data_IF_761852418429
#
_entry.id   IF_761852418429
#
_cell.length_a   1.000
_cell.length_b   1.000
_cell.length_c   1.000
_cell.angle_alpha   90.00
_cell.angle_beta   90.00
_cell.angle_gamma   90.00
#
_symmetry.space_group_name_H-M   'P 1'
#
loop_
_entity.id
_entity.type
_entity.pdbx_description
1 polymer ?
#
# COMPACT_ATOMS: atom_id res chain seq x y z
N UNK A 1 12.17 30.20 -11.17
CA UNK A 1 11.35 30.09 -9.61
C UNK A 1 12.09 31.73 -9.72
N UNK A 2 11.30 32.49 -8.87
CA UNK A 2 12.04 33.96 -8.25
C UNK A 2 12.51 33.53 -6.89
N UNK A 3 13.85 34.52 -6.72
CA UNK A 3 14.26 34.31 -5.53
C UNK A 3 13.22 34.51 -3.82
N UNK A 4 12.51 34.97 -4.42
CA UNK A 4 11.37 35.15 -3.13
C UNK A 4 10.54 33.41 -2.93
N UNK A 5 10.71 33.02 -3.70
CA UNK A 5 10.26 31.27 -3.31
C UNK A 5 11.37 30.66 -2.63
N UNK A 6 12.33 30.92 -3.53
CA UNK A 6 13.43 29.72 -3.18
C UNK A 6 13.98 30.34 -1.31
N UNK A 7 13.81 31.09 -1.08
CA UNK A 7 14.04 31.86 -0.06
C UNK A 7 12.76 31.63 1.50
N UNK A 8 11.64 31.35 0.88
CA UNK A 8 10.33 31.11 1.93
C UNK A 8 10.22 29.86 1.42
N UNK A 9 10.91 28.96 0.47
CA UNK A 9 10.57 27.25 0.43
C UNK A 9 11.87 26.90 1.67
N UNK A 10 13.42 27.75 1.94
CA UNK A 10 13.99 27.22 2.78
C UNK A 10 13.89 27.63 4.12
N UNK A 11 13.00 28.64 4.74
CA UNK A 11 12.75 29.22 6.02
C UNK A 11 11.03 28.04 6.39
N UNK A 12 10.64 27.52 5.45
CA UNK A 12 9.40 26.67 5.89
C UNK A 12 10.06 24.59 6.31
N UNK A 13 11.31 24.98 5.65
CA UNK A 13 12.30 23.57 5.65
C UNK A 13 13.11 23.84 7.17
N UNK A 14 13.57 24.94 7.41
CA UNK A 14 14.09 25.21 8.78
C UNK A 14 13.39 25.16 9.88
N UNK A 15 12.26 25.66 9.26
CA UNK A 15 10.93 25.67 10.55
C UNK A 15 10.27 23.83 10.77
N UNK A 16 10.73 22.98 10.03
CA UNK A 16 10.38 21.77 10.40
C UNK A 16 9.42 21.64 9.24
N UNK A 17 8.98 22.33 8.27
CA UNK A 17 7.56 22.01 7.72
C UNK A 17 8.28 21.09 6.78
N UNK A 18 7.62 19.89 6.72
CA UNK A 18 7.38 18.55 5.48
C UNK A 18 6.83 19.40 4.21
N UNK A 19 8.01 19.76 3.37
CA UNK A 19 7.54 20.17 1.66
C UNK A 19 7.23 18.67 1.03
N UNK A 20 5.79 18.80 0.28
CA UNK A 20 5.81 17.58 -0.40
C UNK A 20 4.21 16.76 0.18
N UNK A 21 4.17 15.71 -0.66
CA UNK A 21 3.65 14.87 -0.45
C UNK A 21 2.80 14.28 1.13
N UNK A 22 2.03 14.67 2.11
CA UNK A 22 1.93 14.01 2.93
C UNK A 22 2.15 12.41 3.38
N UNK A 23 2.88 12.01 4.24
CA UNK A 23 2.94 10.30 4.22
C UNK A 23 1.42 9.95 4.23
N UNK A 24 0.80 9.35 3.13
CA UNK A 24 0.09 8.45 3.35
C UNK A 24 -0.44 7.72 4.47
N UNK A 25 -1.47 7.66 5.53
CA UNK A 25 -2.10 7.42 6.32
C UNK A 25 -1.65 5.56 6.18
N UNK A 26 -1.27 4.68 7.26
CA UNK A 26 -1.50 3.43 7.16
C UNK A 26 -2.75 3.11 7.30
N UNK A 27 -4.11 2.93 6.33
CA UNK A 27 -5.17 2.50 6.69
C UNK A 27 -5.06 1.31 7.36
N UNK A 28 -6.24 0.88 8.69
CA UNK A 28 -6.60 -0.49 9.05
C UNK A 28 -6.88 -1.50 8.46
N UNK A 29 -6.03 -3.12 8.30
CA UNK A 29 -6.21 -3.76 7.69
C UNK A 29 -7.68 -3.93 7.53
N UNK A 30 -8.49 -4.01 8.41
CA UNK A 30 -9.62 -4.30 7.82
C UNK A 30 -10.30 -3.42 6.54
N UNK A 31 -10.18 -2.31 6.79
CA UNK A 31 -10.56 -1.12 5.46
C UNK A 31 -9.51 -1.23 4.47
N UNK A 32 -8.98 -2.49 4.59
CA UNK A 32 -8.13 -2.78 2.93
C UNK A 32 -8.95 -3.59 2.10
N UNK A 33 -9.18 -3.21 0.59
CA UNK A 33 -9.78 -3.47 -0.30
C UNK A 33 -9.85 -4.98 -0.33
N UNK A 34 -8.71 -5.69 -0.07
CA UNK A 34 -8.70 -6.94 0.04
C UNK A 34 -8.93 -7.94 0.68
N UNK A 35 -9.58 -7.04 2.05
CA UNK A 35 -9.89 -7.62 3.41
C UNK A 35 -11.43 -8.80 3.28
N UNK A 36 -11.86 -8.07 2.73
CA UNK A 36 -13.57 -9.08 2.30
C UNK A 36 -13.03 -10.07 1.29
N UNK A 37 -12.26 -9.74 0.42
CA UNK A 37 -11.81 -11.01 -0.70
C UNK A 37 -10.92 -12.54 0.53
N UNK A 38 -10.18 -12.21 1.36
CA UNK A 38 -9.32 -12.69 1.85
C UNK A 38 -9.12 -14.57 1.83
N UNK A 39 -11.21 -15.06 1.91
CA UNK A 39 -10.99 -16.73 1.22
C UNK A 39 -11.03 -17.08 0.30
N UNK A 40 -11.24 -16.24 -0.68
CA UNK A 40 -11.15 -16.09 -1.79
C UNK A 40 -10.13 -16.27 -2.70
N UNK A 41 -8.85 -15.47 -2.03
CA UNK A 41 -7.49 -15.32 -2.29
C UNK A 41 -6.74 -16.50 -1.23
N UNK A 42 -7.45 -17.14 -0.70
CA UNK A 42 -6.43 -18.10 -0.07
C UNK A 42 -6.90 -19.63 -0.31
N UNK A 43 -8.29 -19.78 -0.95
CA UNK A 43 -8.70 -21.22 -2.15
C UNK A 43 -7.65 -20.59 -3.42
N UNK A 44 -7.55 -19.55 -3.89
CA UNK A 44 -6.88 -19.41 -5.15
C UNK A 44 -5.65 -20.25 -4.89
N UNK A 45 -4.63 -19.69 -3.85
CA UNK A 45 -3.32 -20.04 -3.15
C UNK A 45 -3.10 -21.46 -2.98
N UNK A 46 -3.90 -22.64 -2.30
CA UNK A 46 -4.17 -23.58 -1.92
C UNK A 46 -4.67 -24.64 -3.52
N UNK A 47 -4.82 -23.99 -4.36
CA UNK A 47 -5.34 -24.59 -5.97
C UNK A 47 -4.02 -24.12 -6.98
N UNK A 48 -2.85 -23.25 -5.78
CA UNK A 48 -1.25 -22.92 -6.45
C UNK A 48 -1.23 -22.42 -8.04
N UNK A 49 -2.74 -21.87 -8.10
CA UNK A 49 -2.75 -20.63 -8.71
C UNK A 49 -1.61 -19.09 -9.23
N UNK A 50 -1.23 -18.72 -10.00
CA UNK A 50 -0.16 -18.18 -9.88
C UNK A 50 -0.80 -16.49 -9.38
N UNK A 51 0.22 -16.28 -8.57
CA UNK A 51 0.01 -15.01 -7.61
C UNK A 51 -0.65 -13.86 -8.57
N UNK A 52 -0.11 -13.53 -10.26
CA UNK A 52 -0.71 -13.18 -11.40
C UNK A 52 -1.68 -13.13 -11.61
N UNK A 53 -2.51 -13.99 -11.77
CA UNK A 53 -3.82 -14.65 -11.99
C UNK A 53 -4.86 -14.38 -10.97
N UNK A 54 -4.34 -14.52 -9.97
CA UNK A 54 -4.98 -13.90 -8.66
C UNK A 54 -5.21 -12.52 -8.45
N UNK A 55 -4.22 -11.70 -8.95
CA UNK A 55 -4.68 -10.79 -9.00
C UNK A 55 -5.41 -9.98 -10.40
N UNK A 56 -5.35 -10.49 -11.50
CA UNK A 56 -6.35 -10.06 -12.38
C UNK A 56 -7.72 -10.31 -11.78
N UNK A 57 -7.99 -11.56 -11.51
CA UNK A 57 -9.06 -12.31 -10.69
C UNK A 57 -9.50 -11.30 -9.69
N UNK A 58 -8.87 -10.51 -8.78
CA UNK A 58 -9.05 -9.80 -7.94
C UNK A 58 -8.99 -8.24 -8.29
N UNK A 59 -8.79 -7.94 -9.66
CA UNK A 59 -8.74 -6.63 -10.37
C UNK A 59 -8.04 -5.47 -9.09
N UNK A 60 -6.61 -6.19 -9.03
CA UNK A 60 -5.34 -5.32 -8.08
C UNK A 60 -3.88 -5.76 -8.60
N UNK A 61 -3.10 -4.54 -8.40
CA UNK A 61 -1.99 -4.64 -8.35
C UNK A 61 -1.47 -6.19 -8.48
N UNK A 62 -0.50 -6.18 -8.78
CA UNK A 62 0.79 -7.43 -8.29
C UNK A 62 1.33 -7.55 -7.18
N UNK A 63 1.90 -5.78 -6.85
CA UNK A 63 2.51 -5.38 -5.59
C UNK A 63 1.58 -5.41 -4.54
N UNK A 64 0.27 -5.28 -4.67
CA UNK A 64 -0.61 -4.95 -3.67
C UNK A 64 -1.15 -6.14 -3.00
N UNK A 65 -1.18 -7.45 -4.02
CA UNK A 65 -1.62 -9.13 -3.70
C UNK A 65 -0.24 -9.32 -3.11
N UNK A 66 0.55 -9.11 -3.82
CA UNK A 66 1.98 -9.65 -3.04
C UNK A 66 2.22 -8.65 -1.44
N UNK A 67 1.88 -7.67 -1.65
CA UNK A 67 1.89 -6.75 -0.37
C UNK A 67 1.35 -7.84 0.88
N UNK A 68 0.28 -7.98 0.45
CA UNK A 68 -1.50 -8.30 1.31
C UNK A 68 -0.61 -9.58 2.02
N UNK A 69 -0.54 -10.63 1.22
CA UNK A 69 0.26 -12.16 1.30
C UNK A 69 1.22 -11.84 2.67
N UNK A 70 1.50 -11.00 2.10
CA UNK A 70 3.22 -11.23 3.17
C UNK A 70 2.81 -10.52 4.65
N UNK A 71 1.97 -9.37 4.33
CA UNK A 71 1.43 -8.64 5.24
C UNK A 71 0.25 -9.50 6.47
N UNK A 72 -0.25 -9.85 5.82
CA UNK A 72 -1.57 -10.56 6.67
C UNK A 72 -1.77 -12.39 6.48
N UNK A 73 -1.42 -13.02 5.21
CA UNK A 73 -1.99 -14.29 5.36
C UNK A 73 -0.31 -15.43 5.85
N UNK A 74 0.83 -14.16 5.74
CA UNK A 74 1.95 -14.85 6.39
C UNK A 74 1.83 -14.33 8.03
N UNK A 75 1.61 -13.68 8.28
CA UNK A 75 1.43 -13.10 9.66
C UNK A 75 0.60 -13.70 10.56
N UNK A 76 -1.04 -14.40 9.56
CA UNK A 76 -2.49 -15.29 10.73
C UNK A 76 -1.53 -16.55 10.64
N UNK A 77 -0.09 -17.01 9.92
CA UNK A 77 -0.42 -17.99 10.55
C UNK A 77 0.98 -17.98 11.58
N UNK A 78 1.10 -17.03 12.27
CA UNK A 78 1.95 -17.22 13.85
C UNK A 78 1.26 -17.10 14.74
#
# INVERSE_FOLDING_TARGET
>A
ISQRTREALARKKAEGVVLGRPKGRKTAPEKHKLYPKRELIRGLLAEKVSKRQIAKICKCDRNTLARYIKEVIEKEAC
#
